data_IF_106308530895
#
_entry.id   IF_106308530895
#
_cell.length_a   1.000
_cell.length_b   1.000
_cell.length_c   1.000
_cell.angle_alpha   90.00
_cell.angle_beta   90.00
_cell.angle_gamma   90.00
#
_symmetry.space_group_name_H-M   'P 1'
#
loop_
_entity.id
_entity.type
_entity.pdbx_description
1 polymer ?
#
# COMPACT_ATOMS: atom_id res chain seq x y z
N UNK A 1 -7.44 -47.63 -54.16
CA UNK A 1 -6.97 -48.30 -53.08
C UNK A 1 -6.16 -48.05 -52.31
N UNK A 2 -4.28 -48.17 -52.75
CA UNK A 2 -3.25 -48.16 -52.60
C UNK A 2 -3.10 -47.24 -51.62
N UNK A 3 -3.35 -46.41 -51.79
CA UNK A 3 -2.66 -44.96 -50.68
C UNK A 3 -3.05 -45.53 -49.23
N UNK A 4 -3.91 -46.28 -48.54
CA UNK A 4 -4.02 -46.46 -47.49
C UNK A 4 -3.90 -47.88 -47.37
N UNK A 5 -3.15 -48.48 -48.10
CA UNK A 5 -2.14 -49.57 -48.21
C UNK A 5 -0.56 -49.35 -47.96
N UNK A 6 -0.31 -48.58 -48.64
CA UNK A 6 0.68 -47.62 -47.97
C UNK A 6 0.87 -46.75 -47.14
N UNK A 7 0.02 -45.72 -46.52
CA UNK A 7 -0.06 -45.17 -45.07
C UNK A 7 -0.32 -45.92 -44.30
N UNK A 8 -0.83 -47.61 -44.06
CA UNK A 8 -0.43 -48.43 -42.95
C UNK A 8 0.53 -48.98 -42.72
N UNK A 9 1.38 -49.07 -43.83
CA UNK A 9 2.89 -49.52 -44.34
C UNK A 9 3.90 -48.79 -43.28
N UNK A 10 3.75 -47.48 -43.86
CA UNK A 10 4.58 -46.41 -43.25
C UNK A 10 4.95 -46.50 -41.67
N UNK A 11 3.19 -46.27 -41.40
CA UNK A 11 2.68 -46.34 -39.77
C UNK A 11 3.40 -47.95 -38.89
N UNK A 12 3.17 -48.93 -39.36
CA UNK A 12 3.84 -49.96 -39.34
C UNK A 12 5.17 -49.99 -39.14
N UNK A 13 6.04 -49.28 -40.17
CA UNK A 13 7.24 -49.23 -40.03
C UNK A 13 8.15 -48.09 -38.94
N UNK A 14 7.32 -47.11 -38.66
CA UNK A 14 7.42 -46.24 -37.63
C UNK A 14 6.95 -46.67 -36.94
N UNK A 15 6.11 -46.90 -36.51
CA UNK A 15 5.65 -48.28 -34.68
C UNK A 15 6.78 -49.36 -34.52
N UNK A 16 7.02 -49.80 -35.72
CA UNK A 16 7.99 -50.96 -35.49
C UNK A 16 9.64 -50.24 -34.93
N UNK A 17 9.89 -49.41 -35.88
CA UNK A 17 10.73 -48.57 -35.06
C UNK A 17 10.84 -48.41 -33.50
N UNK A 18 10.12 -47.53 -33.66
CA UNK A 18 9.76 -47.12 -31.75
C UNK A 18 9.56 -48.35 -30.90
N UNK A 19 9.11 -49.22 -31.58
CA UNK A 19 9.26 -50.51 -30.64
C UNK A 19 10.59 -51.14 -29.97
N UNK A 20 11.42 -50.97 -30.73
CA UNK A 20 12.96 -51.36 -31.20
C UNK A 20 13.75 -50.54 -30.15
N UNK A 21 13.10 -49.75 -30.19
CA UNK A 21 14.81 -48.28 -29.43
C UNK A 21 13.38 -48.32 -27.69
N UNK A 22 14.88 -48.14 -27.14
CA UNK A 22 14.29 -47.47 -25.76
C UNK A 22 13.33 -46.16 -25.50
N UNK A 23 12.19 -46.22 -25.70
CA UNK A 23 11.38 -45.22 -25.39
C UNK A 23 11.29 -44.49 -24.21
N UNK A 24 11.63 -45.08 -23.43
CA UNK A 24 12.12 -44.92 -21.59
C UNK A 24 12.49 -42.99 -21.67
N UNK A 25 13.63 -42.83 -22.19
CA UNK A 25 14.23 -41.52 -22.59
C UNK A 25 12.98 -40.15 -23.15
N UNK A 26 12.44 -40.65 -23.91
CA UNK A 26 11.12 -39.80 -24.12
C UNK A 26 10.09 -39.54 -23.01
N UNK A 27 9.95 -40.38 -22.55
CA UNK A 27 8.88 -40.78 -21.32
C UNK A 27 9.59 -40.16 -19.92
N UNK A 28 10.30 -40.42 -19.80
CA UNK A 28 11.63 -39.73 -18.53
C UNK A 28 11.70 -38.61 -18.80
N UNK A 29 11.97 -37.99 -19.89
CA UNK A 29 12.80 -36.48 -20.47
C UNK A 29 10.97 -35.11 -19.80
N UNK A 30 10.26 -35.85 -20.29
CA UNK A 30 8.71 -34.38 -19.65
C UNK A 30 8.69 -34.86 -18.41
N UNK A 31 8.66 -35.93 -17.89
CA UNK A 31 8.24 -36.50 -16.62
C UNK A 31 9.18 -35.60 -15.76
N UNK A 32 10.23 -35.58 -16.05
CA UNK A 32 11.47 -35.08 -14.74
C UNK A 32 11.42 -33.61 -14.96
N UNK A 33 11.09 -32.61 -16.37
CA UNK A 33 10.65 -31.15 -16.24
C UNK A 33 9.66 -31.49 -15.69
N UNK A 34 8.52 -32.30 -16.05
CA UNK A 34 7.68 -31.78 -14.65
C UNK A 34 7.76 -31.41 -13.41
N UNK A 35 8.49 -32.57 -12.80
CA UNK A 35 9.38 -32.46 -11.15
C UNK A 35 9.70 -31.18 -10.72
N UNK A 36 10.73 -30.94 -11.52
CA UNK A 36 11.38 -29.77 -11.44
C UNK A 36 10.32 -28.43 -11.16
N UNK A 37 9.52 -28.56 -12.34
CA UNK A 37 8.47 -27.04 -12.00
C UNK A 37 8.02 -27.29 -10.93
N UNK A 38 7.21 -28.54 -10.84
CA UNK A 38 6.36 -28.74 -9.25
C UNK A 38 7.01 -28.43 -7.96
N UNK A 39 8.42 -28.80 -8.16
CA UNK A 39 9.38 -28.72 -7.18
C UNK A 39 9.81 -26.75 -6.99
N UNK A 40 10.29 -26.59 -7.67
CA UNK A 40 9.92 -24.72 -8.02
C UNK A 40 8.79 -24.02 -7.36
N UNK A 41 7.77 -24.86 -8.52
CA UNK A 41 6.37 -24.49 -7.41
C UNK A 41 6.32 -24.51 -6.43
N UNK A 42 6.47 -25.55 -5.41
CA UNK A 42 6.37 -26.30 -4.24
C UNK A 42 7.40 -25.00 -2.95
N UNK A 43 8.49 -24.75 -3.50
CA UNK A 43 9.53 -23.55 -2.98
C UNK A 43 8.97 -21.94 -3.06
N UNK A 44 7.71 -22.00 -3.86
CA UNK A 44 7.72 -20.08 -3.85
C UNK A 44 6.04 -20.48 -4.07
N UNK A 45 5.17 -20.87 -2.69
CA UNK A 45 4.07 -20.78 -2.30
C UNK A 45 3.83 -19.92 -2.56
N UNK A 46 2.01 -19.51 -3.01
CA UNK A 46 1.42 -18.00 -3.60
C UNK A 46 1.05 -17.02 -2.16
N UNK A 47 1.83 -15.24 -2.41
CA UNK A 47 1.55 -14.99 -0.87
C UNK A 47 0.47 -14.86 -0.90
N UNK A 48 -0.33 -15.13 -0.40
CA UNK A 48 -2.10 -14.46 0.52
C UNK A 48 -1.68 -13.45 1.22
N UNK A 49 -2.27 -12.03 0.07
CA UNK A 49 -2.39 -10.11 0.98
C UNK A 49 -4.06 -10.38 1.03
N UNK A 50 -4.20 -9.79 2.04
CA UNK A 50 -5.65 -9.20 2.20
C UNK A 50 -5.71 -8.04 1.02
N UNK A 51 -6.97 -7.39 1.47
CA UNK A 51 -7.77 -6.45 0.59
C UNK A 51 -6.50 -4.74 1.52
N UNK A 52 -5.94 -4.69 0.84
CA UNK A 52 -4.93 -3.75 1.20
C UNK A 52 -5.14 -2.03 1.34
N UNK A 53 -5.67 -1.30 2.43
CA UNK A 53 -6.41 0.00 2.29
C UNK A 53 -5.15 0.65 2.82
N UNK A 54 -4.86 2.11 2.30
CA UNK A 54 -3.82 2.91 3.11
C UNK A 54 -4.24 4.24 3.22
N UNK A 55 -3.86 5.31 4.34
CA UNK A 55 -4.01 6.61 4.72
C UNK A 55 -3.76 7.54 3.52
N UNK A 56 -4.74 8.40 3.27
CA UNK A 56 -4.10 9.42 2.04
C UNK A 56 -3.13 10.02 2.79
N UNK A 57 -2.24 10.30 1.51
CA UNK A 57 -1.03 11.48 1.99
C UNK A 57 -1.32 12.70 1.27
N UNK A 58 -1.50 14.02 2.22
CA UNK A 58 -2.20 15.16 2.33
C UNK A 58 -1.17 15.98 1.71
N UNK A 59 -1.09 16.61 0.55
CA UNK A 59 0.08 17.20 0.28
C UNK A 59 0.03 18.87 0.66
N UNK A 60 0.97 19.38 0.82
CA UNK A 60 1.82 20.76 1.38
C UNK A 60 0.23 21.55 0.99
N UNK A 61 -0.58 21.32 -0.08
CA UNK A 61 -1.87 22.50 -0.53
C UNK A 61 -2.84 22.30 0.35
N UNK A 62 -2.91 21.12 0.96
CA UNK A 62 -3.84 20.78 2.24
C UNK A 62 -4.02 21.37 3.50
N UNK A 63 -2.51 22.01 3.71
CA UNK A 63 -2.12 22.63 4.90
C UNK A 63 -0.84 21.86 5.38
N UNK A 64 0.00 22.69 6.33
CA UNK A 64 1.41 21.95 6.61
C UNK A 64 1.46 21.30 7.43
N UNK A 65 0.29 21.04 8.78
CA UNK A 65 -0.20 20.55 9.85
C UNK A 65 -0.83 18.96 9.11
N UNK A 66 -1.36 19.11 8.58
CA UNK A 66 -1.99 17.69 7.83
C UNK A 66 -0.62 16.66 6.97
N UNK A 67 -0.42 17.71 6.62
CA UNK A 67 0.94 17.44 5.44
C UNK A 67 2.02 16.42 6.33
N UNK A 68 2.55 17.25 7.54
CA UNK A 68 3.64 16.74 8.10
C UNK A 68 3.40 15.65 9.03
N UNK A 69 1.97 15.35 9.27
CA UNK A 69 1.78 14.23 10.05
C UNK A 69 1.40 13.02 9.47
N UNK A 70 0.64 13.62 8.12
CA UNK A 70 0.77 12.32 7.02
C UNK A 70 2.65 11.80 6.61
N UNK A 71 3.85 13.19 6.52
CA UNK A 71 4.95 12.45 6.54
C UNK A 71 5.62 11.54 7.66
N UNK A 72 4.99 12.00 9.00
CA UNK A 72 5.80 11.47 9.80
C UNK A 72 4.54 9.94 10.16
N UNK A 73 3.21 9.91 9.96
CA UNK A 73 2.45 9.06 10.78
C UNK A 73 2.59 7.64 9.58
N UNK A 74 2.39 8.08 8.34
CA UNK A 74 2.78 7.27 7.54
C UNK A 74 4.33 6.85 6.43
N UNK A 75 5.14 6.99 7.23
CA UNK A 75 6.34 6.99 6.17
C UNK A 75 6.39 5.39 5.98
N UNK A 76 5.98 4.73 6.92
CA UNK A 76 6.10 2.95 6.98
C UNK A 76 4.93 2.38 5.82
N UNK A 77 4.01 3.22 4.90
CA UNK A 77 3.03 2.23 4.28
C UNK A 77 2.31 1.39 4.80
N UNK A 78 2.23 0.88 6.09
CA UNK A 78 1.42 -0.12 6.66
C UNK A 78 0.67 0.04 6.12
N UNK A 79 -0.13 -1.10 5.44
CA UNK A 79 -1.20 -1.76 4.82
C UNK A 79 -2.33 -1.94 5.82
N UNK A 80 -3.92 -1.95 5.53
CA UNK A 80 -4.60 -2.30 6.80
C UNK A 80 -6.10 -3.32 6.08
N UNK A 81 -6.08 -4.02 6.35
CA UNK A 81 -7.30 -5.06 5.74
C UNK A 81 -8.55 -4.57 6.06
N UNK A 82 -8.82 -2.81 6.35
CA UNK A 82 -10.13 -2.41 6.28
C UNK A 82 -9.77 -1.16 5.85
N UNK A 83 -10.91 -0.19 5.55
CA UNK A 83 -10.79 0.89 4.93
C UNK A 83 -10.69 2.01 5.64
N UNK A 84 -9.64 2.55 5.06
CA UNK A 84 -9.18 4.05 6.60
C UNK A 84 -10.61 4.89 6.29
N UNK A 85 -10.32 6.02 7.68
CA UNK A 85 -11.46 6.82 7.23
C UNK A 85 -11.50 8.08 6.79
N UNK A 86 -10.32 7.84 5.54
CA UNK A 86 -9.83 9.13 4.16
C UNK A 86 -10.26 8.22 3.30
N UNK A 87 -10.62 7.32 3.07
CA UNK A 87 -11.43 6.67 1.82
C UNK A 87 -12.86 6.47 1.88
N UNK A 88 -13.52 6.68 2.70
CA UNK A 88 -14.76 6.92 2.86
C UNK A 88 -15.33 8.30 2.15
N UNK A 89 -16.19 8.54 1.11
CA UNK A 89 -16.68 9.46 0.72
C UNK A 89 -17.09 10.98 2.06
N UNK A 90 -16.83 11.61 1.67
CA UNK A 90 -17.18 12.85 2.29
C UNK A 90 -15.80 12.99 3.72
N UNK A 91 -14.74 11.59 3.68
CA UNK A 91 -13.99 12.22 4.51
C UNK A 91 -13.05 12.50 4.30
N UNK A 92 -12.59 13.78 4.23
CA UNK A 92 -10.17 13.80 4.03
C UNK A 92 -9.45 13.65 4.77
N UNK A 93 -9.67 13.38 5.68
CA UNK A 93 -8.54 13.68 7.64
C UNK A 93 -8.71 12.13 7.70
N UNK A 94 -7.25 11.34 7.77
CA UNK A 94 -6.73 10.06 8.76
C UNK A 94 -6.89 10.83 9.97
N UNK A 95 -6.52 11.86 10.17
CA UNK A 95 -5.55 12.21 11.35
C UNK A 95 -6.87 13.18 12.97
N UNK A 96 -7.98 13.43 12.49
CA UNK A 96 -8.67 14.19 13.31
C UNK A 96 -9.03 13.47 15.12
N UNK A 97 -8.27 12.51 15.42
CA UNK A 97 -8.25 11.95 16.55
C UNK A 97 -6.81 11.40 17.17
N UNK A 98 -5.28 12.64 16.19
CA UNK A 98 -4.65 12.55 16.53
C UNK A 98 -4.94 14.02 18.17
N UNK A 99 -3.61 13.60 18.98
CA UNK A 99 -2.99 14.78 19.99
C UNK A 99 -3.26 16.03 19.62
N UNK A 100 -2.00 16.23 18.51
CA UNK A 100 -2.10 17.07 17.34
C UNK A 100 -2.85 17.82 16.91
N UNK A 101 -3.71 17.29 16.60
CA UNK A 101 -5.39 17.71 16.13
C UNK A 101 -5.84 18.61 16.90
N UNK A 102 -5.98 17.31 18.07
CA UNK A 102 -6.78 18.35 18.82
C UNK A 102 -6.66 19.12 19.62
N UNK A 103 -5.09 19.18 20.38
CA UNK A 103 -4.90 20.31 20.92
C UNK A 103 -4.24 21.40 19.60
N UNK A 104 -4.42 21.62 18.41
CA UNK A 104 -4.43 22.49 17.33
C UNK A 104 -6.01 22.82 17.42
N UNK A 105 -7.32 21.87 17.57
CA UNK A 105 -8.74 22.78 17.69
C UNK A 105 -9.00 22.95 18.94
N UNK A 106 -8.05 22.79 20.30
CA UNK A 106 -8.26 23.08 21.55
C UNK A 106 -7.55 24.83 21.81
N UNK A 107 -6.60 25.20 21.15
CA UNK A 107 -5.91 26.37 21.31
C UNK A 107 -6.53 27.46 19.75
N UNK A 108 -7.22 26.59 19.13
CA UNK A 108 -8.33 27.53 18.54
C UNK A 108 -9.76 27.82 18.94
N UNK A 109 -9.85 27.26 19.71
CA UNK A 109 -11.18 27.36 20.43
C UNK A 109 -10.94 28.41 21.42
N UNK A 110 -9.58 27.89 22.59
CA UNK A 110 -9.47 29.24 23.41
C UNK A 110 -9.01 30.60 22.49
N UNK A 111 -8.01 30.67 21.40
CA UNK A 111 -7.51 31.54 21.03
C UNK A 111 -8.75 32.41 20.12
N UNK A 112 -9.56 31.94 19.62
CA UNK A 112 -11.00 32.20 18.93
C UNK A 112 -11.60 33.03 20.51
N UNK A 113 -11.75 32.90 21.34
CA UNK A 113 -12.30 33.08 22.69
C UNK A 113 -12.55 34.98 22.39
N UNK A 114 -13.71 35.43 23.21
CA UNK A 114 -13.77 36.93 23.22
C UNK A 114 -12.89 37.18 24.27
N UNK A 115 -12.70 36.08 25.19
CA UNK A 115 -11.97 36.17 26.69
C UNK A 115 -10.46 36.50 26.72
N UNK A 116 -10.35 35.37 25.66
CA UNK A 116 -8.62 35.12 25.08
C UNK A 116 -8.47 37.07 24.04
N UNK A 117 -9.23 37.14 23.41
CA UNK A 117 -9.07 38.59 22.82
C UNK A 117 -8.81 39.75 23.68
N UNK A 118 -9.83 40.25 24.67
CA UNK A 118 -9.68 40.76 25.72
C UNK A 118 -8.30 40.85 26.42
N UNK A 119 -7.55 39.26 27.08
CA UNK A 119 -6.51 39.23 27.30
C UNK A 119 -5.20 39.74 26.86
N UNK A 120 -5.56 39.41 25.76
CA UNK A 120 -4.58 39.64 24.17
C UNK A 120 -4.52 41.34 24.69
N UNK A 121 -5.49 41.29 24.47
CA UNK A 121 -5.48 43.33 24.04
C UNK A 121 -5.10 43.91 25.78
N UNK A 122 -5.66 43.10 26.69
CA UNK A 122 -5.24 43.94 27.91
C UNK A 122 -3.43 43.76 27.95
N UNK A 123 -2.97 42.63 27.92
CA UNK A 123 -1.76 42.18 28.02
C UNK A 123 -0.71 42.79 27.61
N UNK A 124 -0.98 43.56 26.11
CA UNK A 124 -0.41 44.56 25.25
C UNK A 124 -0.69 45.87 25.62
N UNK A 125 -1.82 46.12 26.53
CA UNK A 125 -1.71 48.13 27.04
C UNK A 125 -0.82 47.54 28.14
N UNK A 126 -0.40 46.63 28.94
CA UNK A 126 0.47 46.61 29.78
C UNK A 126 2.28 46.54 29.39
N UNK A 127 2.06 45.62 28.19
CA UNK A 127 3.45 45.75 27.90
C UNK A 127 3.81 47.02 26.81
N UNK A 128 3.10 48.07 27.00
CA UNK A 128 3.25 49.33 26.13
C UNK A 128 3.41 49.97 27.40
N UNK A 129 2.83 50.29 28.81
CA UNK A 129 3.05 50.70 29.97
C UNK A 129 4.31 50.60 30.03
N UNK A 130 4.77 49.27 30.30
CA UNK A 130 6.22 48.74 31.07
C UNK A 130 7.01 49.15 29.62
N UNK A 131 6.91 49.27 28.47
CA UNK A 131 8.12 49.63 27.89
C UNK A 131 7.97 50.99 28.21
N UNK A 132 7.41 52.21 28.17
CA UNK A 132 6.84 53.64 28.12
C UNK A 132 8.02 53.78 29.50
N UNK A 133 7.54 52.94 30.87
CA UNK A 133 8.36 53.31 32.14
C UNK A 133 9.76 52.56 32.18
N UNK A 134 10.23 51.67 31.46
CA UNK A 134 11.41 51.32 31.20
C UNK A 134 12.42 52.69 30.05
N UNK A 135 12.02 53.18 29.33
CA UNK A 135 12.23 54.09 28.71
C UNK A 135 12.70 56.02 29.16
N UNK A 136 12.14 56.21 30.37
CA UNK A 136 12.42 57.12 31.49
C UNK A 136 13.34 56.72 32.60
#
# INVERSE_FOLDING_TARGET
MAFWTQLRLLLWKNFMYRRRQPLLVELLWPLFLFFILVAVRHSHPPLEHHECHFPNKPLPSAGTVPWLQGLICNVNNTCFPQLTPGEEPGRLSNFNDSLVSRLLADARTVLGGASAHRMLAGLGKLIATLRAARST
#
